data_IF_508555012733
#
_entry.id   IF_508555012733
#
_cell.length_a   1.000
_cell.length_b   1.000
_cell.length_c   1.000
_cell.angle_alpha   90.00
_cell.angle_beta   90.00
_cell.angle_gamma   90.00
#
_symmetry.space_group_name_H-M   'P 1'
#
loop_
_entity.id
_entity.type
_entity.pdbx_description
1 polymer ?
#
# COMPACT_ATOMS: atom_id res chain seq x y z
N UNK A 1 10.01 -45.59 -46.67
CA UNK A 1 9.04 -44.98 -47.11
C UNK A 1 8.53 -44.04 -46.64
N UNK A 2 8.25 -42.56 -47.66
CA UNK A 2 8.51 -41.36 -46.97
C UNK A 2 7.14 -40.91 -46.89
N UNK A 3 6.06 -40.27 -45.90
CA UNK A 3 5.18 -39.37 -45.88
C UNK A 3 5.79 -37.98 -45.70
N UNK A 4 5.62 -37.00 -46.99
CA UNK A 4 5.78 -35.40 -46.41
C UNK A 4 4.08 -35.07 -46.50
N UNK A 5 4.09 -33.52 -46.21
CA UNK A 5 3.21 -33.22 -45.20
C UNK A 5 1.91 -32.54 -45.36
N UNK A 6 1.24 -32.57 -44.49
CA UNK A 6 -0.31 -31.60 -44.77
C UNK A 6 -0.12 -29.77 -44.43
N UNK A 7 -0.06 -29.05 -45.67
CA UNK A 7 -0.32 -27.66 -45.55
C UNK A 7 -1.82 -27.85 -44.99
N UNK A 8 -2.30 -26.62 -44.25
CA UNK A 8 -2.90 -26.24 -44.12
C UNK A 8 -3.08 -24.55 -44.16
N UNK A 9 -4.67 -23.80 -44.81
CA UNK A 9 -4.77 -23.06 -45.98
C UNK A 9 -4.39 -21.97 -45.07
N UNK A 10 -4.38 -20.91 -45.01
CA UNK A 10 -4.53 -19.11 -44.51
C UNK A 10 -5.70 -19.01 -44.82
N UNK A 11 -7.29 -18.51 -44.15
CA UNK A 11 -8.35 -17.51 -44.38
C UNK A 11 -8.07 -16.28 -43.90
N UNK A 12 -7.63 -15.39 -45.07
CA UNK A 12 -7.75 -13.51 -44.53
C UNK A 12 -8.82 -13.32 -45.00
N UNK A 13 -9.25 -12.94 -43.64
CA UNK A 13 -10.40 -11.86 -43.82
C UNK A 13 -10.01 -10.46 -43.38
N UNK A 14 -9.97 -9.57 -44.25
CA UNK A 14 -10.32 -8.37 -44.53
C UNK A 14 -11.38 -7.83 -43.88
N UNK A 15 -11.27 -6.71 -43.01
CA UNK A 15 -12.71 -5.40 -42.61
C UNK A 15 -11.83 -4.22 -42.56
N UNK A 16 -11.84 -3.66 -43.35
CA UNK A 16 -12.34 -2.12 -43.99
C UNK A 16 -11.76 -1.43 -43.04
N UNK A 17 -11.21 -0.32 -43.33
CA UNK A 17 -11.01 0.62 -43.03
C UNK A 17 -12.33 1.63 -43.42
N UNK A 18 -12.54 2.80 -42.04
CA UNK A 18 -13.59 3.83 -41.94
C UNK A 18 -12.63 4.96 -41.45
N UNK A 19 -12.52 5.94 -41.94
CA UNK A 19 -11.66 7.21 -42.10
C UNK A 19 -13.48 8.11 -41.68
N UNK A 20 -13.03 9.34 -41.38
CA UNK A 20 -13.82 10.99 -40.81
C UNK A 20 -13.89 10.59 -39.35
N UNK A 21 -14.31 11.74 -38.86
CA UNK A 21 -13.78 13.12 -39.11
C UNK A 21 -12.83 14.04 -38.15
N UNK A 22 -12.21 15.15 -38.80
CA UNK A 22 -12.06 16.57 -38.36
C UNK A 22 -13.43 16.80 -37.14
N UNK A 23 -13.30 17.74 -36.08
CA UNK A 23 -14.01 19.03 -35.89
C UNK A 23 -13.19 19.51 -34.81
N UNK A 24 -12.13 20.79 -35.12
CA UNK A 24 -11.71 21.94 -34.81
C UNK A 24 -12.66 22.76 -34.32
N UNK A 25 -12.60 23.11 -33.03
CA UNK A 25 -13.34 24.19 -32.53
C UNK A 25 -12.33 25.30 -31.52
N UNK A 26 -11.43 26.25 -32.09
CA UNK A 26 -11.44 27.08 -31.30
C UNK A 26 -12.24 27.86 -31.05
N UNK A 27 -12.24 28.13 -29.35
CA UNK A 27 -12.48 29.74 -29.22
C UNK A 27 -11.29 30.66 -28.12
N UNK A 28 -11.07 31.81 -28.81
CA UNK A 28 -10.19 32.39 -27.76
C UNK A 28 -11.13 33.58 -27.04
N UNK A 29 -11.13 34.08 -26.15
CA UNK A 29 -11.32 35.34 -25.28
C UNK A 29 -10.55 35.52 -24.24
N UNK A 30 -9.56 36.37 -23.86
CA UNK A 30 -9.54 37.66 -23.20
C UNK A 30 -10.00 37.84 -22.26
N UNK A 31 -10.46 38.45 -20.50
CA UNK A 31 -8.92 39.29 -20.71
C UNK A 31 -9.12 40.01 -19.00
N UNK A 32 -8.10 40.51 -18.45
CA UNK A 32 -8.08 41.60 -17.70
C UNK A 32 -8.49 41.01 -15.89
N UNK A 33 -7.23 41.56 -14.84
CA UNK A 33 -6.70 42.43 -14.17
C UNK A 33 -6.25 41.90 -13.04
N UNK A 34 -4.65 42.09 -12.66
CA UNK A 34 -4.48 43.14 -11.77
C UNK A 34 -4.07 43.43 -10.64
N UNK A 35 -2.54 43.28 -10.16
CA UNK A 35 -1.72 43.73 -8.82
C UNK A 35 -3.00 43.73 -7.52
N UNK A 36 -2.28 42.93 -6.51
CA UNK A 36 -1.48 43.49 -4.97
C UNK A 36 -0.40 42.62 -5.07
N UNK A 37 0.91 42.90 -4.59
CA UNK A 37 1.11 44.07 -3.97
C UNK A 37 1.83 43.88 -2.39
N UNK A 38 2.64 42.89 -2.11
CA UNK A 38 2.90 43.15 -0.72
C UNK A 38 4.05 42.82 -0.38
N UNK A 39 5.18 43.37 -0.43
CA UNK A 39 6.53 43.19 0.25
C UNK A 39 6.61 43.02 1.54
N UNK A 40 7.45 41.70 1.74
CA UNK A 40 7.95 41.19 3.27
C UNK A 40 8.86 40.65 3.31
N UNK A 41 10.44 40.95 3.65
CA UNK A 41 10.99 41.11 3.99
C UNK A 41 11.78 39.17 4.45
N UNK A 42 13.44 38.89 3.53
CA UNK A 42 13.72 37.83 4.14
C UNK A 42 14.64 38.23 6.17
N UNK A 43 14.32 37.25 6.60
CA UNK A 43 14.93 37.46 7.70
C UNK A 43 15.86 36.15 7.99
N UNK A 44 16.94 37.17 7.46
CA UNK A 44 18.42 37.13 7.99
C UNK A 44 18.61 36.90 9.89
N UNK A 45 18.91 35.99 10.20
CA UNK A 45 19.49 35.72 11.56
C UNK A 45 20.26 34.34 11.67
N UNK A 46 21.45 33.98 11.65
CA UNK A 46 22.69 34.16 12.49
C UNK A 46 22.53 33.59 14.09
N UNK A 47 23.33 32.28 13.81
CA UNK A 47 23.67 31.36 14.85
C UNK A 47 24.15 32.09 16.08
N UNK A 48 23.94 31.98 17.44
CA UNK A 48 24.87 32.43 18.67
C UNK A 48 25.14 30.97 19.22
N UNK A 49 26.73 30.54 19.33
CA UNK A 49 27.16 29.84 20.33
C UNK A 49 27.41 30.34 21.77
N UNK A 50 26.87 29.48 22.35
CA UNK A 50 27.50 29.82 23.87
C UNK A 50 27.72 28.58 24.96
N UNK A 51 29.09 28.44 24.56
CA UNK A 51 29.91 27.54 25.81
C UNK A 51 30.06 28.60 27.03
N UNK A 52 29.48 27.70 27.95
CA UNK A 52 29.71 28.14 29.34
C UNK A 52 30.01 26.74 30.06
N UNK A 53 31.00 26.65 30.94
CA UNK A 53 32.23 25.03 31.89
C UNK A 53 31.46 25.04 32.85
N UNK A 54 32.21 24.61 33.51
CA UNK A 54 31.85 23.63 35.06
C UNK A 54 30.85 24.65 36.09
N UNK A 55 30.76 23.99 37.45
CA UNK A 55 31.52 23.22 38.09
C UNK A 55 30.54 22.53 39.07
N UNK A 56 31.27 20.98 39.23
CA UNK A 56 30.80 20.36 40.46
C UNK A 56 30.05 20.56 42.04
N UNK A 57 29.49 19.25 42.20
CA UNK A 57 29.82 19.32 43.68
C UNK A 57 28.98 17.91 43.84
N UNK A 58 29.32 16.49 44.26
CA UNK A 58 28.76 15.23 44.76
C UNK A 58 28.34 15.67 46.49
N UNK A 59 28.06 14.16 47.18
CA UNK A 59 28.31 13.30 47.32
C UNK A 59 27.53 12.40 47.52
N UNK A 60 27.48 10.95 47.48
CA UNK A 60 27.50 10.12 48.38
C UNK A 60 25.94 8.80 48.18
N UNK A 61 26.80 7.58 48.11
CA UNK A 61 26.55 6.35 47.96
C UNK A 61 25.47 5.63 49.14
N UNK A 62 24.16 4.82 48.59
CA UNK A 62 24.34 3.99 49.40
C UNK A 62 23.76 2.69 48.64
N UNK A 63 24.41 1.53 49.02
CA UNK A 63 24.56 0.50 48.55
C UNK A 63 23.28 -0.28 48.88
N UNK A 64 22.48 -1.01 48.00
CA UNK A 64 21.76 -2.03 48.12
C UNK A 64 22.07 -3.15 47.28
N UNK A 65 22.69 -4.46 47.76
CA UNK A 65 22.37 -5.69 46.94
C UNK A 65 21.63 -6.85 47.21
N UNK A 66 21.19 -7.65 46.00
CA UNK A 66 20.62 -8.65 46.45
C UNK A 66 19.71 -8.54 44.79
N UNK A 67 19.61 -10.05 44.02
CA UNK A 67 20.10 -11.24 44.08
C UNK A 67 19.77 -11.59 42.16
N UNK A 68 20.54 -12.50 41.28
CA UNK A 68 20.40 -12.83 40.33
C UNK A 68 19.26 -13.37 39.65
N UNK A 69 18.37 -13.61 38.50
CA UNK A 69 17.11 -13.80 38.53
C UNK A 69 17.92 -14.75 37.08
N UNK A 70 18.56 -15.55 37.19
CA UNK A 70 18.40 -16.38 36.20
C UNK A 70 16.65 -16.64 35.27
N UNK A 71 16.97 -16.85 34.15
CA UNK A 71 15.76 -16.94 33.82
C UNK A 71 16.19 -16.73 31.90
N UNK A 72 16.60 -17.47 31.44
CA UNK A 72 16.91 -17.44 29.63
C UNK A 72 15.60 -18.35 29.36
N UNK A 73 15.01 -17.71 28.51
CA UNK A 73 14.15 -17.85 27.93
C UNK A 73 13.58 -17.03 26.42
N UNK A 74 14.48 -17.73 25.16
CA UNK A 74 14.71 -17.14 24.43
C UNK A 74 13.67 -16.73 23.43
N UNK A 75 13.63 -15.70 23.23
CA UNK A 75 12.67 -15.15 21.92
C UNK A 75 13.00 -15.60 21.10
N UNK A 76 12.07 -16.64 20.44
CA UNK A 76 11.97 -17.47 19.37
C UNK A 76 12.10 -16.62 18.39
N UNK A 77 13.36 -16.02 17.43
CA UNK A 77 12.84 -15.81 16.04
C UNK A 77 13.20 -16.80 15.26
N UNK A 78 11.77 -16.79 15.24
CA UNK A 78 11.34 -18.81 15.11
C UNK A 78 10.36 -18.35 13.62
N UNK A 79 10.86 -18.27 12.38
CA UNK A 79 10.13 -18.34 11.30
C UNK A 79 9.16 -19.10 11.19
N UNK A 80 7.98 -19.69 11.20
CA UNK A 80 7.32 -20.78 11.29
C UNK A 80 5.82 -20.21 11.48
N UNK A 81 4.93 -20.47 10.19
CA UNK A 81 3.69 -20.66 10.26
C UNK A 81 2.66 -21.25 10.99
N UNK A 82 2.59 -21.08 12.04
CA UNK A 82 1.67 -21.30 13.50
C UNK A 82 0.74 -20.00 13.55
N UNK A 83 -0.24 -20.50 13.83
CA UNK A 83 -1.71 -19.87 14.35
C UNK A 83 -1.23 -18.94 15.74
N UNK A 84 -1.39 -17.53 15.54
CA UNK A 84 -1.43 -16.95 16.64
C UNK A 84 -2.72 -17.35 17.49
N UNK A 85 -2.31 -16.80 18.85
CA UNK A 85 -4.14 -16.84 19.80
C UNK A 85 -4.89 -15.86 19.06
N UNK A 86 -4.92 -15.25 17.79
CA UNK A 86 -5.47 -14.09 17.66
C UNK A 86 -5.61 -12.74 18.63
N UNK A 87 -6.16 -11.94 18.03
CA UNK A 87 -6.23 -10.54 19.16
C UNK A 87 -7.37 -10.76 20.10
N UNK A 88 -7.12 -11.05 20.77
CA UNK A 88 -8.25 -11.07 22.21
C UNK A 88 -9.31 -9.79 22.21
N UNK A 89 -10.41 -10.52 21.93
CA UNK A 89 -12.03 -10.05 21.84
C UNK A 89 -11.68 -8.27 22.70
N UNK A 90 -12.63 -7.32 22.31
CA UNK A 90 -12.76 -6.24 23.02
C UNK A 90 -14.05 -6.09 22.80
N UNK A 91 -14.15 -4.32 23.78
CA UNK A 91 -15.72 -3.94 23.59
C UNK A 91 -15.71 -3.07 22.36
N UNK A 92 -14.67 -2.70 21.31
CA UNK A 92 -14.09 -1.94 20.52
C UNK A 92 -15.75 -2.29 19.47
N UNK A 93 -16.50 -1.36 18.77
CA UNK A 93 -17.72 -1.85 17.93
C UNK A 93 -17.27 -1.18 16.23
N UNK A 94 -17.64 -1.89 15.16
CA UNK A 94 -17.85 -1.48 14.12
C UNK A 94 -18.78 -0.39 13.96
N UNK A 95 -18.60 1.26 13.69
CA UNK A 95 -19.10 1.90 13.59
C UNK A 95 -20.71 2.04 12.39
N UNK A 96 -21.74 2.17 12.83
CA UNK A 96 -22.97 1.76 11.93
C UNK A 96 -23.17 2.11 10.56
N UNK A 97 -23.25 1.14 9.57
CA UNK A 97 -23.18 2.13 8.33
C UNK A 97 -22.04 2.25 7.69
N UNK A 98 -20.66 1.29 8.28
CA UNK A 98 -19.82 1.10 7.50
C UNK A 98 -19.99 0.51 6.50
N UNK A 99 -18.90 0.78 5.33
CA UNK A 99 -18.68 -0.65 4.60
C UNK A 99 -17.95 -1.51 5.03
N UNK A 100 -18.20 -3.06 4.52
CA UNK A 100 -17.32 -4.33 4.91
C UNK A 100 -16.74 -4.93 4.34
N UNK A 101 -15.89 -5.87 4.25
CA UNK A 101 -15.33 -6.81 3.06
C UNK A 101 -14.69 -7.47 4.06
N UNK A 102 -14.92 -9.01 3.56
CA UNK A 102 -13.43 -10.01 4.33
C UNK A 102 -12.45 -9.56 3.86
N UNK A 103 -11.69 -9.97 4.46
CA UNK A 103 -10.28 -9.71 4.75
C UNK A 103 -9.23 -11.22 4.65
N UNK A 104 -8.19 -11.38 4.28
CA UNK A 104 -6.80 -12.43 5.21
C UNK A 104 -6.90 -12.69 6.53
N UNK A 105 -6.81 -13.60 7.35
CA UNK A 105 -6.31 -13.88 8.54
C UNK A 105 -4.99 -12.54 8.92
N UNK A 106 -5.66 -11.69 9.51
CA UNK A 106 -4.41 -10.54 9.57
C UNK A 106 -3.97 -10.93 11.38
N UNK A 107 -4.74 -11.36 12.32
CA UNK A 107 -4.79 -11.51 13.76
C UNK A 107 -3.46 -12.49 13.56
N UNK A 108 -3.53 -13.79 12.99
CA UNK A 108 -3.27 -15.19 12.57
C UNK A 108 -3.89 -16.28 13.14
N UNK A 109 -5.73 -16.00 14.17
CA UNK A 109 -6.23 -16.84 14.40
C UNK A 109 -6.50 -18.55 13.48
N UNK A 110 -6.12 -18.02 12.23
CA UNK A 110 -6.51 -19.14 11.26
C UNK A 110 -7.58 -18.98 10.57
N UNK A 111 -8.37 -17.57 10.63
CA UNK A 111 -9.87 -17.68 10.24
C UNK A 111 -9.60 -16.05 9.57
N UNK A 112 -10.51 -15.95 8.69
CA UNK A 112 -11.02 -14.62 7.79
C UNK A 112 -11.52 -13.39 8.93
N UNK A 113 -10.50 -12.30 8.61
CA UNK A 113 -11.39 -11.36 9.23
C UNK A 113 -12.00 -10.50 8.26
N UNK A 114 -12.72 -9.10 9.13
CA UNK A 114 -13.06 -8.11 8.42
C UNK A 114 -12.53 -7.18 8.56
N UNK A 115 -12.33 -6.25 7.11
CA UNK A 115 -11.81 -4.61 7.46
C UNK A 115 -13.12 -4.21 7.20
N UNK A 116 -13.31 -2.47 7.18
CA UNK A 116 -14.06 -1.67 7.00
C UNK A 116 -14.11 -0.10 7.29
N UNK A 117 -14.46 0.63 6.14
CA UNK A 117 -14.71 1.52 5.86
C UNK A 117 -15.35 2.86 6.82
N UNK A 118 -15.72 3.37 7.24
CA UNK A 118 -16.74 4.61 8.14
C UNK A 118 -16.24 5.22 7.57
N UNK A 119 -17.46 6.63 7.37
CA UNK A 119 -17.31 8.11 6.96
C UNK A 119 -17.46 9.07 8.15
N UNK A 120 -18.65 8.34 9.48
CA UNK A 120 -18.74 9.46 10.19
C UNK A 120 -18.60 8.88 11.52
N UNK A 121 -17.96 9.70 12.33
CA UNK A 121 -18.51 11.58 12.34
C UNK A 121 -16.96 11.33 11.66
N UNK A 122 -15.97 10.55 11.95
CA UNK A 122 -14.27 10.86 10.87
C UNK A 122 -13.84 9.62 10.11
N UNK A 123 -13.52 10.01 8.79
CA UNK A 123 -12.76 8.51 7.93
C UNK A 123 -12.15 7.86 8.79
N UNK A 124 -12.52 6.61 9.49
CA UNK A 124 -12.13 5.53 9.79
C UNK A 124 -11.87 4.59 9.07
N UNK A 125 -10.73 3.75 9.06
CA UNK A 125 -10.33 2.94 8.63
C UNK A 125 -9.92 1.43 9.66
N UNK A 126 -10.61 0.18 9.66
CA UNK A 126 -10.46 -0.66 10.41
C UNK A 126 -10.90 -2.01 10.42
N UNK A 127 -10.31 -3.02 11.52
CA UNK A 127 -10.44 -4.39 11.28
C UNK A 127 -11.24 -4.89 12.69
N UNK A 128 -11.94 -5.66 12.24
CA UNK A 128 -12.89 -6.72 13.13
C UNK A 128 -12.37 -7.96 12.95
N UNK A 129 -11.53 -8.83 13.97
CA UNK A 129 -11.16 -9.98 13.59
C UNK A 129 -11.97 -11.29 14.05
N UNK A 130 -11.96 -12.38 13.70
CA UNK A 130 -12.58 -13.40 13.82
C UNK A 130 -13.07 -13.71 15.31
N UNK A 131 -11.39 -13.38 16.02
CA UNK A 131 -11.53 -13.65 17.59
C UNK A 131 -12.44 -12.52 18.35
N UNK A 132 -13.33 -11.47 17.38
CA UNK A 132 -13.99 -10.53 18.13
C UNK A 132 -13.42 -9.34 18.61
N UNK A 133 -11.64 -9.01 18.36
CA UNK A 133 -11.01 -7.77 18.62
C UNK A 133 -11.58 -7.02 17.19
N UNK A 134 -11.87 -5.38 17.93
CA UNK A 134 -12.04 -4.43 17.06
C UNK A 134 -10.83 -3.14 16.90
N UNK A 135 -10.10 -2.82 15.54
CA UNK A 135 -9.18 -2.12 16.05
C UNK A 135 -9.02 -1.17 15.00
N UNK A 136 -9.04 0.43 15.13
CA UNK A 136 -9.15 1.39 14.16
C UNK A 136 -8.31 2.32 13.52
N UNK A 137 -8.20 3.28 12.67
CA UNK A 137 -7.52 4.63 12.66
C UNK A 137 -8.06 5.30 11.90
N UNK A 138 -7.79 6.84 12.08
CA UNK A 138 -8.60 7.83 11.42
C UNK A 138 -7.19 7.97 10.20
N UNK A 139 -8.00 8.41 9.21
CA UNK A 139 -7.30 8.21 7.78
C UNK A 139 -8.37 9.92 7.16
N UNK A 140 -7.48 11.05 6.34
CA UNK A 140 -7.27 11.83 5.81
C UNK A 140 -7.29 11.91 4.35
N UNK A 141 -8.32 12.15 3.51
CA UNK A 141 -7.86 12.07 2.17
C UNK A 141 -8.64 13.54 1.42
N UNK A 142 -8.06 14.30 1.05
CA UNK A 142 -8.66 15.29 -0.22
C UNK A 142 -9.31 15.04 -1.46
N UNK A 143 -9.07 13.35 -1.70
CA UNK A 143 -9.91 13.21 -3.11
C UNK A 143 -11.71 13.24 -2.83
N UNK A 144 -12.18 13.57 -3.56
CA UNK A 144 -13.41 13.51 -3.26
C UNK A 144 -14.21 12.13 -3.54
N UNK A 145 -13.59 11.26 -4.02
CA UNK A 145 -13.96 9.47 -4.53
C UNK A 145 -13.84 8.87 -2.90
N UNK A 146 -14.90 7.61 -2.98
CA UNK A 146 -14.70 6.89 -1.85
C UNK A 146 -13.55 6.24 -1.57
N UNK A 147 -12.63 6.24 -0.46
CA UNK A 147 -12.21 4.92 -0.13
C UNK A 147 -12.59 3.60 -0.72
N UNK A 148 -11.44 3.11 -0.61
CA UNK A 148 -11.23 1.55 -0.69
C UNK A 148 -10.51 0.73 -0.08
N UNK A 149 -10.62 -0.45 0.95
CA UNK A 149 -9.28 -0.90 1.41
C UNK A 149 -9.65 -2.51 1.52
N UNK A 150 -8.55 -3.22 1.67
CA UNK A 150 -8.35 -4.54 1.65
C UNK A 150 -7.29 -4.89 2.70
N UNK A 151 -7.53 -6.08 3.52
CA UNK A 151 -6.29 -6.72 4.19
C UNK A 151 -6.02 -7.89 3.63
N UNK A 152 -4.74 -7.95 3.59
CA UNK A 152 -4.14 -9.36 3.71
C UNK A 152 -3.27 -10.04 4.82
N UNK A 153 -2.64 -11.06 4.66
CA UNK A 153 -1.58 -11.85 5.24
C UNK A 153 -0.41 -11.98 4.19
N UNK A 154 0.67 -11.16 4.13
CA UNK A 154 1.99 -12.01 3.62
C UNK A 154 2.07 -13.31 3.74
N UNK A 155 2.11 -14.17 2.97
CA UNK A 155 2.51 -15.65 3.65
C UNK A 155 4.27 -16.20 2.83
N UNK A 156 4.74 -16.92 3.42
CA UNK A 156 4.21 -17.34 4.41
C UNK A 156 4.73 -17.36 6.21
N UNK A 157 5.71 -15.89 6.29
CA UNK A 157 5.79 -15.44 6.95
C UNK A 157 6.35 -13.64 7.20
N UNK A 158 5.43 -13.42 6.02
CA UNK A 158 5.55 -11.76 6.10
C UNK A 158 4.45 -11.71 6.88
N UNK A 159 4.60 -10.11 7.11
CA UNK A 159 3.25 -9.19 7.87
C UNK A 159 2.19 -9.26 7.00
N UNK A 160 1.03 -9.25 8.57
CA UNK A 160 -0.03 -8.83 8.06
C UNK A 160 -0.67 -7.12 7.37
N UNK A 161 -1.00 -6.67 6.57
CA UNK A 161 -0.82 -5.73 5.75
C UNK A 161 -2.73 -5.07 5.70
N UNK A 162 -2.92 -4.11 5.50
CA UNK A 162 -4.33 -3.46 5.10
C UNK A 162 -3.55 -2.18 3.90
N UNK A 163 -4.01 -2.25 2.66
CA UNK A 163 -4.23 -1.57 1.73
C UNK A 163 -5.84 -0.43 1.55
N UNK A 164 -4.95 0.92 2.10
CA UNK A 164 -6.10 2.00 1.94
C UNK A 164 -5.99 3.01 0.42
N UNK A 165 -7.01 2.16 -0.25
CA UNK A 165 -6.97 3.04 -1.71
C UNK A 165 -8.00 4.58 -1.19
N UNK A 166 -7.18 5.61 -1.76
CA UNK A 166 -8.03 6.75 -1.33
C UNK A 166 -8.49 7.77 -3.06
N UNK A 167 -8.00 6.82 -4.23
CA UNK A 167 -8.04 7.30 -5.72
C UNK A 167 -6.72 7.87 -6.06
N UNK A 168 -6.17 8.21 -5.70
CA UNK A 168 -5.33 8.97 -5.72
C UNK A 168 -3.53 8.29 -5.30
N UNK A 169 -3.77 7.91 -4.43
CA UNK A 169 -2.74 7.16 -3.43
C UNK A 169 -3.22 5.79 -2.78
N UNK A 170 -2.37 4.76 -2.87
CA UNK A 170 -2.81 3.48 -1.44
C UNK A 170 -2.13 3.60 -0.33
N UNK A 171 -2.06 4.08 0.54
CA UNK A 171 -1.63 3.84 1.94
C UNK A 171 -1.23 2.79 2.46
N UNK A 172 -0.24 2.22 2.57
CA UNK A 172 -0.28 1.25 3.84
C UNK A 172 -0.06 1.31 5.26
N UNK A 173 -0.64 -0.28 5.61
CA UNK A 173 -1.04 -0.20 7.51
C UNK A 173 -0.29 -1.39 7.39
N UNK A 174 0.59 -1.81 8.64
CA UNK A 174 0.60 -2.83 8.90
C UNK A 174 -0.45 -3.17 10.09
N UNK A 175 -0.61 -4.23 10.36
CA UNK A 175 -1.22 -4.95 11.72
C UNK A 175 -0.19 -5.46 12.34
N UNK A 176 -0.45 -4.83 13.61
CA UNK A 176 1.00 -5.30 14.73
C UNK A 176 0.51 -4.57 15.66
N UNK A 177 0.56 -5.87 16.96
CA UNK A 177 -0.32 -5.89 18.47
C UNK A 177 -1.37 -5.94 18.23
N UNK A 178 -2.39 -6.17 17.44
CA UNK A 178 -3.79 -5.64 16.91
C UNK A 178 -3.87 -4.23 17.40
N UNK A 179 -3.03 -3.25 16.52
CA UNK A 179 -3.41 -1.90 16.02
C UNK A 179 -3.17 -1.93 14.70
N UNK A 180 -3.56 -1.15 13.87
CA UNK A 180 -3.46 -0.54 12.81
C UNK A 180 -2.11 0.47 12.68
N UNK A 181 -0.77 -0.01 11.78
CA UNK A 181 0.02 0.87 12.45
C UNK A 181 0.13 1.20 10.86
N UNK A 182 0.52 2.50 10.89
CA UNK A 182 1.13 3.42 9.27
C UNK A 182 2.48 2.94 9.21
N UNK A 183 2.60 1.90 8.02
CA UNK A 183 4.30 1.75 7.50
C UNK A 183 4.74 3.01 6.78
N UNK A 184 6.07 3.00 7.39
CA UNK A 184 7.23 4.15 7.23
C UNK A 184 8.04 3.73 5.84
N UNK A 185 8.20 4.85 4.78
CA UNK A 185 9.24 4.72 4.06
C UNK A 185 10.64 4.83 4.85
N UNK A 186 11.80 4.82 4.21
CA UNK A 186 13.22 5.33 4.89
C UNK A 186 13.79 6.67 4.86
N UNK A 187 12.64 7.16 5.17
CA UNK A 187 12.40 8.90 5.50
C UNK A 187 11.82 8.77 6.63
N UNK A 188 10.90 7.90 7.03
CA UNK A 188 10.13 8.26 8.22
C UNK A 188 8.76 8.67 8.09
N UNK A 189 8.61 8.43 6.61
CA UNK A 189 6.90 9.12 6.63
C UNK A 189 6.28 7.97 5.79
N UNK A 190 4.60 8.23 6.41
CA UNK A 190 3.93 6.93 5.88
C UNK A 190 4.27 6.98 4.27
N UNK A 191 4.05 5.37 3.89
CA UNK A 191 4.37 4.88 2.89
C UNK A 191 3.12 4.54 1.90
N UNK A 192 3.56 5.18 0.99
CA UNK A 192 1.90 5.03 -0.15
C UNK A 192 2.69 4.53 -1.51
N UNK A 193 1.48 4.36 -2.01
CA UNK A 193 2.11 4.13 -3.85
C UNK A 193 1.13 4.97 -4.11
N UNK A 194 1.91 5.55 -4.70
CA UNK A 194 1.26 6.80 -6.05
C UNK A 194 0.84 6.00 -7.38
N UNK A 195 -0.65 6.28 -7.51
CA UNK A 195 -1.13 5.54 -8.78
C UNK A 195 -0.98 6.67 -10.14
N UNK A 196 0.28 6.97 -10.51
CA UNK A 196 0.47 7.55 -11.48
C UNK A 196 1.13 8.30 -11.69
N UNK A 197 0.76 9.33 -10.74
CA UNK A 197 1.34 10.73 -10.56
C UNK A 197 3.17 11.17 -10.43
N UNK A 198 4.11 10.20 -9.79
CA UNK A 198 5.23 9.76 -9.23
C UNK A 198 6.14 8.51 -9.81
N UNK A 199 5.37 7.55 -10.89
CA UNK A 199 6.14 6.70 -11.51
C UNK A 199 6.29 5.76 -10.83
N UNK A 200 5.86 5.30 -9.67
CA UNK A 200 6.24 4.04 -8.93
C UNK A 200 5.26 3.04 -9.17
N UNK A 201 3.70 3.46 -9.81
CA UNK A 201 2.92 2.41 -10.11
C UNK A 201 1.36 2.71 -10.95
N UNK A 202 0.71 2.18 -11.37
CA UNK A 202 -0.71 2.52 -11.50
C UNK A 202 -1.65 1.78 -10.72
N UNK A 203 -0.79 0.76 -10.07
CA UNK A 203 -1.83 -0.23 -9.27
C UNK A 203 -0.88 -0.70 -8.15
N UNK A 204 -1.29 -1.46 -6.82
CA UNK A 204 -0.92 -2.64 -6.47
C UNK A 204 -0.93 -3.90 -6.04
N UNK A 205 -0.37 -4.70 -6.18
CA UNK A 205 -0.49 -6.16 -6.07
C UNK A 205 0.27 -7.12 -4.90
N UNK A 206 -0.29 -7.91 -4.61
CA UNK A 206 0.55 -9.37 -3.77
C UNK A 206 0.75 -10.75 -4.62
N UNK A 207 1.99 -10.70 -4.69
CA UNK A 207 2.80 -11.70 -6.14
C UNK A 207 3.03 -12.63 -5.91
N UNK A 208 2.80 -14.30 -5.90
CA UNK A 208 3.15 -15.27 -5.25
C UNK A 208 4.48 -15.59 -5.88
N UNK A 209 5.77 -15.80 -4.70
CA UNK A 209 6.96 -15.71 -5.01
C UNK A 209 7.31 -17.44 -5.43
N UNK A 210 6.80 -17.84 -5.49
CA UNK A 210 6.63 -19.16 -5.72
C UNK A 210 5.73 -20.19 -5.52
N UNK A 211 5.00 -20.21 -4.26
CA UNK A 211 3.60 -20.88 -4.48
C UNK A 211 2.36 -20.05 -4.30
N UNK A 212 1.45 -20.70 -4.86
CA UNK A 212 0.33 -19.42 -4.60
C UNK A 212 0.02 -18.24 -3.20
N UNK A 213 0.54 -19.22 -1.98
CA UNK A 213 0.50 -18.46 -0.68
C UNK A 213 2.15 -17.60 -0.54
N UNK A 214 2.49 -17.85 -1.55
CA UNK A 214 4.28 -17.00 -1.16
C UNK A 214 3.76 -15.59 -1.60
N UNK A 215 2.99 -14.59 -1.31
CA UNK A 215 2.67 -13.29 -1.64
C UNK A 215 3.82 -12.28 -1.11
N UNK A 216 4.17 -11.70 -2.01
CA UNK A 216 5.17 -10.35 -1.82
C UNK A 216 4.31 -9.51 -1.88
N UNK A 217 4.44 -7.95 -1.54
CA UNK A 217 4.30 -7.43 -1.89
C UNK A 217 4.44 -6.43 -3.08
N UNK A 218 4.12 -5.48 -4.03
CA UNK A 218 4.53 -5.62 -4.98
C UNK A 218 3.73 -4.00 -5.50
N UNK A 219 4.47 -2.92 -6.33
CA UNK A 219 4.19 -1.65 -7.01
C UNK A 219 4.64 -2.23 -8.33
N UNK A 220 3.23 -1.63 -8.98
CA UNK A 220 3.05 -2.62 -10.72
C UNK A 220 2.46 -0.91 -11.00
N UNK A 221 3.28 -1.08 -12.21
CA UNK A 221 3.46 0.11 -12.79
C UNK A 221 3.40 -0.32 -14.51
N UNK A 222 1.97 0.15 -15.47
CA UNK A 222 1.91 0.00 -17.02
C UNK A 222 2.17 1.41 -17.73
N UNK A 223 3.14 1.70 -18.23
CA UNK A 223 3.56 2.61 -19.24
C UNK A 223 2.92 2.56 -20.68
N UNK A 224 2.43 3.40 -21.19
CA UNK A 224 2.17 3.44 -22.54
C UNK A 224 3.67 3.85 -23.37
N UNK A 225 3.60 2.66 -24.56
CA UNK A 225 4.90 3.11 -25.20
C UNK A 225 4.85 3.19 -26.53
N UNK A 226 3.76 3.64 -26.71
CA UNK A 226 2.82 4.08 -28.14
C UNK A 226 2.45 3.33 -28.87
N UNK A 227 1.34 3.95 -29.75
CA UNK A 227 0.83 2.74 -30.48
C UNK A 227 0.07 1.51 -29.96
N UNK A 228 -0.65 2.21 -28.81
CA UNK A 228 -1.66 1.32 -27.86
C UNK A 228 -0.50 -0.13 -27.82
N UNK A 229 0.47 0.12 -27.69
CA UNK A 229 1.49 -0.71 -26.79
C UNK A 229 1.94 -0.23 -24.93
N UNK A 230 2.13 -1.27 -24.13
CA UNK A 230 2.18 -1.35 -22.97
C UNK A 230 3.74 -1.77 -22.53
N UNK A 231 3.88 -1.28 -21.64
CA UNK A 231 5.24 -2.08 -20.95
C UNK A 231 4.90 -2.19 -19.26
N UNK A 232 5.23 -3.16 -18.84
CA UNK A 232 4.75 -3.65 -16.81
C UNK A 232 5.62 -3.96 -16.46
N UNK A 233 6.05 -3.02 -15.58
CA UNK A 233 7.32 -3.17 -14.63
C UNK A 233 6.51 -3.79 -13.04
N UNK A 234 7.70 -4.43 -12.23
CA UNK A 234 7.03 -4.92 -10.78
C UNK A 234 8.29 -4.16 -10.03
N UNK A 235 7.78 -3.43 -8.77
CA UNK A 235 8.69 -3.44 -8.34
C UNK A 235 8.21 -3.74 -6.53
N UNK A 236 9.14 -4.67 -6.29
CA UNK A 236 9.13 -5.26 -5.13
C UNK A 236 9.86 -4.20 -3.95
N UNK A 237 8.37 -4.03 -3.22
CA UNK A 237 8.11 -3.72 -1.54
C UNK A 237 8.61 -4.90 -0.81
N UNK A 238 9.71 -4.33 -0.03
CA UNK A 238 10.47 -5.34 1.49
C UNK A 238 9.97 -4.49 2.54
N UNK A 239 9.05 -5.42 3.03
CA UNK A 239 8.61 -4.93 4.43
C UNK A 239 9.69 -5.60 5.43
N UNK A 240 9.80 -4.69 6.66
CA UNK A 240 10.81 -5.20 7.44
C UNK A 240 9.54 -4.35 9.06
N UNK A 241 10.27 -4.87 9.97
CA UNK A 241 9.98 -4.55 11.22
C UNK A 241 8.48 -4.74 11.73
N UNK A 242 8.10 -5.97 10.76
CA UNK A 242 6.79 -6.81 10.96
C UNK A 242 5.90 -5.47 10.23
N UNK A 243 6.37 -5.35 9.23
CA UNK A 243 5.44 -4.27 8.80
C UNK A 243 5.49 -2.64 8.11
N UNK A 244 6.12 -2.60 9.58
CA UNK A 244 6.05 -0.94 10.26
C UNK A 244 6.96 -0.05 9.01
N UNK A 245 8.57 -0.69 8.84
CA UNK A 245 9.22 -0.49 7.61
C UNK A 245 8.54 -0.90 6.04
N UNK A 246 8.56 0.09 4.85
CA UNK A 246 9.24 -0.57 3.89
C UNK A 246 9.68 0.22 3.19
N UNK A 247 10.44 -0.67 2.07
CA UNK A 247 11.37 -0.30 1.21
C UNK A 247 11.29 -1.03 -0.14
N UNK A 248 11.54 0.42 -1.44
CA UNK A 248 11.80 -0.30 -2.72
C UNK A 248 12.71 -1.30 -3.08
N UNK A 249 12.42 -2.21 -3.42
CA UNK A 249 13.62 -3.28 -3.85
C UNK A 249 13.63 -3.42 -5.31
N UNK A 250 14.23 -4.01 -5.99
CA UNK A 250 14.61 -3.88 -7.54
C UNK A 250 13.26 -4.09 -8.08
N UNK A 251 12.97 -3.33 -9.32
CA UNK A 251 12.25 -3.33 -10.27
C UNK A 251 12.73 -4.55 -11.60
N UNK A 252 11.58 -5.40 -12.24
CA UNK A 252 11.27 -6.01 -12.91
C UNK A 252 10.51 -5.72 -14.19
N UNK A 253 10.47 -6.02 -15.69
CA UNK A 253 9.95 -5.71 -16.35
C UNK A 253 8.95 -7.53 -16.77
N UNK A 254 7.57 -7.01 -16.68
CA UNK A 254 7.10 -8.32 -16.29
C UNK A 254 6.34 -8.60 -17.84
N UNK A 255 6.04 -7.35 -18.59
CA UNK A 255 5.61 -7.04 -20.42
C UNK A 255 5.81 -6.32 -20.83
N UNK A 256 6.27 -6.23 -21.85
CA UNK A 256 6.39 -5.37 -22.98
C UNK A 256 5.99 -5.17 -24.31
N UNK A 257 5.72 -4.34 -25.24
CA UNK A 257 5.31 -3.99 -26.21
C UNK A 257 3.58 -5.15 -26.01
N UNK A 258 2.63 -5.15 -25.09
CA UNK A 258 1.68 -5.81 -24.69
C UNK A 258 0.41 -4.86 -25.20
N UNK A 259 -0.67 -5.46 -25.66
CA UNK A 259 -2.00 -4.69 -25.93
C UNK A 259 -2.62 -4.28 -24.41
N UNK A 260 -3.24 -3.56 -24.29
CA UNK A 260 -4.05 -2.45 -23.51
C UNK A 260 -5.02 -3.36 -22.88
N UNK A 261 -5.51 -4.50 -23.30
CA UNK A 261 -5.98 -5.64 -22.96
C UNK A 261 -5.61 -6.56 -22.10
N UNK A 262 -4.37 -6.57 -22.39
CA UNK A 262 -3.50 -7.46 -21.74
C UNK A 262 -3.81 -7.52 -20.19
N UNK A 263 -3.77 -9.19 -19.70
CA UNK A 263 -4.18 -9.34 -18.09
C UNK A 263 -3.31 -8.22 -17.39
N UNK A 264 -2.17 -8.41 -17.29
CA UNK A 264 -0.59 -7.78 -16.87
C UNK A 264 -0.89 -5.59 -17.26
N UNK A 265 -1.62 -5.90 -18.10
CA UNK A 265 -1.69 -4.24 -17.94
C UNK A 265 -2.89 -3.76 -17.35
N UNK A 266 -3.92 -4.51 -17.15
CA UNK A 266 -4.98 -4.47 -16.70
C UNK A 266 -4.77 -4.53 -14.88
N UNK A 267 -4.34 -5.78 -14.43
CA UNK A 267 -3.59 -5.54 -13.31
C UNK A 267 -3.03 -4.74 -12.75
N UNK A 268 -1.84 -4.16 -13.65
CA UNK A 268 -0.80 -3.40 -13.15
C UNK A 268 -1.97 -1.81 -13.14
N UNK A 269 -3.27 -1.90 -13.45
CA UNK A 269 -3.99 -0.47 -12.83
C UNK A 269 -4.56 -0.62 -11.72
N UNK A 270 -4.71 -1.58 -10.94
CA UNK A 270 -5.77 -1.77 -10.27
C UNK A 270 -4.97 -2.18 -9.16
N UNK A 271 -5.67 -2.29 -7.85
CA UNK A 271 -5.48 -2.47 -6.55
C UNK A 271 -5.93 -3.47 -5.66
N UNK A 272 -4.69 -4.42 -5.84
CA UNK A 272 -5.40 -6.01 -5.13
C UNK A 272 -4.14 -6.78 -4.27
N UNK A 273 -4.83 -7.67 -3.78
CA UNK A 273 -3.59 -8.60 -3.08
C UNK A 273 -3.96 -10.18 -3.29
N UNK A 274 -3.08 -11.14 -3.86
CA UNK A 274 -3.83 -12.21 -4.26
C UNK A 274 -4.79 -12.77 -4.69
N UNK A 275 -5.60 -13.15 -4.47
CA UNK A 275 -7.09 -13.12 -5.48
C UNK A 275 -8.56 -12.03 -4.28
N UNK A 276 -7.39 -11.19 -3.56
CA UNK A 276 -8.57 -10.17 -3.25
C UNK A 276 -8.08 -8.88 -4.18
N UNK A 277 -9.32 -8.52 -4.90
CA UNK A 277 -9.77 -7.50 -5.85
C UNK A 277 -10.50 -6.64 -5.76
N UNK A 278 -11.76 -6.88 -4.79
CA UNK A 278 -12.71 -6.42 -4.10
C UNK A 278 -12.33 -5.97 -2.71
N UNK A 279 -12.52 -4.66 -1.92
CA UNK A 279 -12.71 -4.36 -0.62
C UNK A 279 -13.64 -3.92 -0.12
N UNK A 280 -13.20 -3.32 1.39
CA UNK A 280 -14.87 -2.28 1.64
C UNK A 280 -14.57 -1.07 0.82
N UNK A 281 -15.60 -0.57 1.02
CA UNK A 281 -16.21 0.80 0.37
C UNK A 281 -16.55 1.94 1.11
N UNK A 282 -16.22 2.68 1.20
CA UNK A 282 -16.73 3.48 2.10
C UNK A 282 -17.75 4.37 2.15
N UNK A 283 -18.89 3.94 2.67
CA UNK A 283 -20.30 4.70 3.05
C UNK A 283 -20.15 6.28 2.15
N UNK A 284 -21.14 6.53 1.55
CA UNK A 284 -20.93 8.18 0.47
C UNK A 284 -22.67 8.70 1.60
#
# INVERSE_FOLDING_TARGET
MPKVPGVITRSSRALVVSAASLLSFSAVLTACGDTDGTTGAAATSSSTSGSAAGTASGPASTTAAGTPSTGADGIPDGVGAGGGNGCPANAATVPAGAGTATTGDVDLDGEADTVWLAATPERTLGITTATGATFSTVFTSAAPQAASALGQKLQPAGPAIVLLNTGRSVALYAVVDCGLVPTLDQRGEPYAFDLGFTGYGTGVGCVAGGDEEDLSLVGLNAIDTGGGTFRVTRTAVQLEDSGRRAVNGGTTVVAEGVGADDPRVTNARTVGCGNQTAGAVEPQ
#
